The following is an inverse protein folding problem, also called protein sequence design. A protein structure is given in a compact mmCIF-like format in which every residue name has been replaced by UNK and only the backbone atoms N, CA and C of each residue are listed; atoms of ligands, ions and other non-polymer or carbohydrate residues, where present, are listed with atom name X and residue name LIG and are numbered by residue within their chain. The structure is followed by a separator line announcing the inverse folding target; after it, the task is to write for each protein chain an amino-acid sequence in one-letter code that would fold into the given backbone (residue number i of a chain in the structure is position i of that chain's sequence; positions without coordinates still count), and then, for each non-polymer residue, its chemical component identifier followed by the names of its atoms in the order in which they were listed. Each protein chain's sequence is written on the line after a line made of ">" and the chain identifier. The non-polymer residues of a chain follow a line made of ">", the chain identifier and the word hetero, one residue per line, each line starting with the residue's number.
data_IF_067324012687
#
_entry.id   IF_067324012687
#
_cell.length_a   1.000
_cell.length_b   1.000
_cell.length_c   1.000
_cell.angle_alpha   90.00
_cell.angle_beta   90.00
_cell.angle_gamma   90.00
#
_symmetry.space_group_name_H-M   'P 1'
#
loop_
_entity.id
_entity.type
_entity.pdbx_description
1 polymer ?
#
# COMPACT_ATOMS: atom_id res chain seq x y z
N UNK A 1 -32.64 -51.75 26.73
CA UNK A 1 -31.40 -51.61 26.34
C UNK A 1 -31.19 -50.74 25.50
N UNK A 2 -30.97 -49.41 25.61
CA UNK A 2 -30.73 -48.24 25.16
C UNK A 2 -29.02 -47.61 24.80
N UNK A 3 -28.44 -47.62 23.92
CA UNK A 3 -27.58 -47.62 23.57
C UNK A 3 -27.42 -45.93 22.89
N UNK A 4 -26.92 -44.85 23.90
CA UNK A 4 -26.60 -44.11 23.45
C UNK A 4 -25.30 -43.72 22.91
N UNK A 5 -25.22 -42.96 21.47
CA UNK A 5 -23.60 -43.16 21.10
C UNK A 5 -24.01 -41.80 21.26
N UNK A 6 -23.03 -41.02 21.89
CA UNK A 6 -22.45 -39.47 21.58
C UNK A 6 -21.80 -38.90 20.15
N UNK A 7 -22.62 -37.90 19.90
CA UNK A 7 -21.72 -37.77 18.28
C UNK A 7 -21.42 -36.59 18.48
N UNK A 8 -19.73 -36.46 18.46
CA UNK A 8 -18.58 -35.92 18.55
C UNK A 8 -18.81 -35.06 16.98
N UNK A 9 -19.18 -34.03 17.00
CA UNK A 9 -19.52 -33.46 16.09
C UNK A 9 -17.95 -32.39 16.35
N UNK A 10 -16.90 -32.89 16.27
CA UNK A 10 -15.86 -32.10 16.30
C UNK A 10 -15.79 -31.00 14.92
N UNK A 11 -16.35 -29.92 15.67
CA UNK A 11 -15.60 -28.55 14.71
C UNK A 11 -14.38 -28.68 14.54
N UNK A 12 -13.17 -29.20 13.22
CA UNK A 12 -12.09 -29.15 13.05
C UNK A 12 -12.38 -27.57 12.99
N UNK A 13 -11.55 -26.31 13.65
CA UNK A 13 -11.35 -25.58 13.34
C UNK A 13 -9.97 -25.19 12.56
N UNK A 14 -10.16 -25.24 11.39
CA UNK A 14 -8.50 -25.07 10.83
C UNK A 14 -8.31 -24.21 11.32
N UNK A 15 -7.27 -24.45 12.42
CA UNK A 15 -5.82 -23.89 12.21
C UNK A 15 -4.81 -23.43 11.43
N UNK A 16 -5.40 -22.00 10.28
CA UNK A 16 -4.30 -21.74 9.39
C UNK A 16 -2.70 -21.51 10.00
N UNK A 17 -1.96 -22.70 9.58
CA UNK A 17 -0.92 -22.78 9.76
C UNK A 17 0.10 -21.04 10.13
N UNK A 18 0.84 -20.27 10.76
CA UNK A 18 1.11 -19.00 10.96
C UNK A 18 2.34 -19.06 9.85
N UNK A 19 1.91 -17.77 8.67
CA UNK A 19 3.20 -17.52 8.07
C UNK A 19 4.59 -17.88 8.16
N UNK A 20 5.22 -18.69 7.47
CA UNK A 20 6.73 -18.76 7.19
C UNK A 20 7.65 -18.09 7.70
N UNK A 21 8.52 -17.24 9.00
CA UNK A 21 9.22 -16.25 9.31
C UNK A 21 9.67 -15.36 7.46
N UNK A 22 10.02 -15.94 6.48
CA UNK A 22 10.85 -15.44 5.74
C UNK A 22 9.49 -14.82 4.62
N UNK A 23 8.57 -15.29 4.66
CA UNK A 23 7.34 -14.46 4.04
C UNK A 23 6.97 -13.14 5.05
N UNK A 24 7.13 -13.31 6.14
CA UNK A 24 6.98 -11.99 6.70
C UNK A 24 8.13 -10.93 6.76
N UNK A 25 9.20 -11.41 6.52
CA UNK A 25 10.63 -10.28 6.43
C UNK A 25 10.36 -9.79 4.80
N UNK A 26 10.26 -11.00 4.08
CA UNK A 26 9.67 -10.25 2.75
C UNK A 26 8.97 -9.52 2.48
N UNK A 27 7.74 -9.61 3.08
CA UNK A 27 6.64 -8.62 3.07
C UNK A 27 6.96 -7.33 3.62
N UNK A 28 7.63 -7.25 5.00
CA UNK A 28 8.14 -6.17 5.33
C UNK A 28 8.82 -5.22 4.81
N UNK A 29 9.91 -5.82 3.80
CA UNK A 29 11.08 -5.67 2.74
C UNK A 29 10.33 -4.45 2.10
N UNK A 30 9.23 -5.43 1.86
CA UNK A 30 8.86 -4.86 -0.13
C UNK A 30 7.68 -3.70 0.49
N UNK A 31 7.33 -3.89 1.74
CA UNK A 31 6.23 -2.61 2.16
C UNK A 31 7.60 -1.33 2.56
N UNK A 32 8.58 -1.63 3.23
CA UNK A 32 9.29 -0.62 3.93
C UNK A 32 9.67 0.55 2.97
N UNK A 33 10.37 -0.22 1.70
CA UNK A 33 10.93 0.45 0.26
C UNK A 33 10.07 1.92 -0.29
N UNK A 34 8.61 1.07 -0.46
CA UNK A 34 8.22 2.37 -0.92
C UNK A 34 7.60 3.32 -0.15
N UNK A 35 7.31 2.70 1.28
CA UNK A 35 6.90 3.34 2.62
C UNK A 35 7.63 4.73 2.76
N UNK A 36 9.07 4.23 2.76
CA UNK A 36 10.18 5.22 3.08
C UNK A 36 9.96 6.11 1.92
N UNK A 37 10.22 5.92 0.64
CA UNK A 37 10.21 6.81 -0.29
C UNK A 37 9.09 7.69 -0.18
N UNK A 38 7.80 7.17 0.03
CA UNK A 38 6.31 8.08 0.17
C UNK A 38 6.67 8.87 1.62
N UNK A 39 7.31 9.01 2.75
CA UNK A 39 7.38 9.52 3.63
C UNK A 39 8.67 10.69 3.11
N UNK A 40 9.62 10.31 2.91
CA UNK A 40 10.49 10.97 2.29
C UNK A 40 9.88 12.63 1.21
N UNK A 41 9.26 12.10 0.49
CA UNK A 41 7.95 12.29 -0.51
C UNK A 41 6.94 13.76 0.01
N UNK A 42 6.73 13.35 0.99
CA UNK A 42 5.44 13.77 1.96
C UNK A 42 6.38 14.82 2.69
N UNK A 43 7.27 14.73 3.11
CA UNK A 43 7.92 15.36 4.06
C UNK A 43 8.24 16.92 3.37
N UNK A 44 9.35 16.50 2.12
CA UNK A 44 9.60 17.53 1.19
C UNK A 44 8.80 18.48 0.25
N UNK A 45 7.29 17.95 0.11
CA UNK A 45 5.88 18.34 -0.02
C UNK A 45 5.59 19.52 1.27
N UNK A 46 6.13 19.09 2.15
CA UNK A 46 5.60 19.52 3.69
C UNK A 46 6.95 21.24 3.68
N UNK A 47 8.37 20.95 3.23
CA UNK A 47 9.15 21.80 3.41
C UNK A 47 9.20 23.02 2.03
N UNK A 48 8.31 22.15 1.02
CA UNK A 48 8.58 22.76 -0.29
C UNK A 48 10.15 23.49 -0.77
N UNK A 49 10.70 23.19 -0.81
CA UNK A 49 12.09 23.04 -1.27
C UNK A 49 11.98 23.44 -2.75
N UNK A 50 12.67 24.39 -3.86
CA UNK A 50 11.90 24.67 -4.80
C UNK A 50 12.23 24.32 -6.17
N UNK A 51 13.20 22.93 -5.84
CA UNK A 51 13.24 21.78 -6.96
C UNK A 51 11.75 21.39 -6.75
N UNK A 52 10.84 21.13 -5.64
CA UNK A 52 9.63 20.29 -5.52
C UNK A 52 8.81 21.24 -5.58
N UNK A 53 9.08 22.21 -5.72
CA UNK A 53 7.86 23.49 -6.29
C UNK A 53 7.85 23.93 -7.67
N UNK A 54 8.86 23.50 -8.27
CA UNK A 54 9.10 23.98 -9.86
C UNK A 54 8.80 22.53 -10.37
N UNK A 55 9.19 20.98 -9.78
CA UNK A 55 8.29 20.39 -10.63
C UNK A 55 6.81 19.70 -10.11
N UNK A 56 6.57 20.19 -9.19
CA UNK A 56 4.82 20.18 -8.77
C UNK A 56 3.75 21.39 -9.95
N UNK A 57 4.81 22.14 -9.75
CA UNK A 57 4.03 23.35 -10.92
C UNK A 57 4.29 22.96 -12.23
N UNK A 58 5.61 22.39 -13.13
CA UNK A 58 6.08 21.57 -14.52
C UNK A 58 5.09 20.46 -14.51
N UNK A 59 4.45 19.74 -14.02
CA UNK A 59 2.67 18.76 -13.70
C UNK A 59 1.78 19.74 -13.76
N UNK A 60 1.87 20.89 -13.87
CA UNK A 60 0.71 21.55 -13.74
C UNK A 60 -0.34 22.02 -12.57
N UNK A 61 -0.01 21.84 -11.59
CA UNK A 61 -0.37 21.76 -10.19
C UNK A 61 0.01 23.14 -9.90
N UNK A 62 -1.01 23.97 -9.27
CA UNK A 62 -0.65 25.48 -8.73
C UNK A 62 0.24 24.75 -6.81
N UNK A 63 1.21 25.98 -6.67
CA UNK A 63 1.80 26.24 -5.91
C UNK A 63 1.50 25.82 -4.58
N UNK A 64 0.24 26.18 -4.56
CA UNK A 64 -0.84 25.92 -3.19
C UNK A 64 -1.14 24.84 -2.70
N UNK A 65 -1.25 23.91 -4.27
CA UNK A 65 -2.13 22.28 -3.34
C UNK A 65 -0.57 21.42 -2.98
N UNK A 66 0.33 22.19 -3.28
CA UNK A 66 1.62 21.01 -2.68
C UNK A 66 1.79 20.84 -1.48
N UNK A 67 1.17 21.65 -0.24
CA UNK A 67 1.50 21.22 1.34
C UNK A 67 0.29 20.27 1.17
N UNK A 68 -1.20 20.35 0.79
CA UNK A 68 -2.20 19.45 0.56
C UNK A 68 -2.10 17.83 0.31
N UNK A 69 -1.13 18.10 -0.59
CA UNK A 69 -0.31 16.60 -1.49
C UNK A 69 0.65 15.83 0.06
N UNK A 70 1.09 16.64 -0.01
CA UNK A 70 2.32 15.90 1.26
C UNK A 70 1.90 15.40 2.61
N UNK A 71 0.46 16.57 3.14
CA UNK A 71 -0.38 15.58 3.95
C UNK A 71 -0.95 14.86 4.04
N UNK A 72 -1.72 14.55 2.38
CA UNK A 72 -2.41 13.59 1.70
C UNK A 72 -1.86 12.04 2.16
N UNK A 73 -0.31 12.52 1.38
CA UNK A 73 0.54 11.28 1.52
C UNK A 73 1.25 10.60 3.07
N UNK A 74 1.09 11.73 3.55
CA UNK A 74 1.62 11.37 4.51
C UNK A 74 0.64 10.68 5.84
N UNK A 75 -0.81 11.11 5.54
CA UNK A 75 -1.63 10.13 6.40
C UNK A 75 -1.92 9.21 5.45
N UNK A 76 -2.14 8.83 4.22
CA UNK A 76 -1.20 7.47 4.09
C UNK A 76 -0.95 6.63 4.60
N UNK A 77 0.49 7.18 4.75
CA UNK A 77 1.53 6.47 5.20
C UNK A 77 1.67 6.15 6.58
N UNK A 78 0.89 6.93 7.69
CA UNK A 78 0.30 6.30 8.63
C UNK A 78 -0.97 5.43 8.59
N UNK A 79 -1.62 5.72 7.90
CA UNK A 79 -2.88 4.47 7.48
C UNK A 79 -2.36 2.88 7.44
N UNK A 80 -1.51 3.15 6.37
CA UNK A 80 -0.89 1.51 6.06
C UNK A 80 0.26 1.10 7.04
N UNK A 81 0.75 1.94 7.89
CA UNK A 81 1.87 1.69 8.63
C UNK A 81 1.44 0.89 9.69
N UNK A 82 0.00 1.19 10.27
CA UNK A 82 -0.80 0.93 11.48
C UNK A 82 -1.69 -0.24 10.98
N UNK A 83 -1.23 -1.44 11.34
CA UNK A 83 -1.87 -3.06 11.18
C UNK A 83 -3.59 -2.90 10.86
N UNK A 84 -4.05 -2.31 11.49
CA UNK A 84 -5.77 -2.00 11.93
C UNK A 84 -6.06 -1.49 10.88
N UNK A 85 -5.45 -0.63 9.90
CA UNK A 85 -5.47 0.07 8.83
C UNK A 85 -4.76 0.05 8.04
N UNK A 86 -4.05 -0.62 7.72
CA UNK A 86 -2.97 -1.07 6.94
C UNK A 86 -4.12 -1.39 5.71
N UNK A 87 -4.73 -2.30 5.54
CA UNK A 87 -5.54 -2.10 3.91
C UNK A 87 -5.84 -0.95 3.30
N UNK A 88 -6.98 -0.01 4.46
CA UNK A 88 -7.49 1.06 4.19
C UNK A 88 -6.37 2.06 3.81
N UNK A 89 -5.03 2.43 4.44
CA UNK A 89 -4.08 2.85 3.77
C UNK A 89 -3.35 2.83 2.15
N UNK A 90 -3.58 1.24 2.03
CA UNK A 90 -3.42 0.75 0.56
C UNK A 90 -4.27 1.24 -0.48
N UNK A 91 -5.65 1.00 0.21
CA UNK A 91 -7.12 1.90 -0.76
C UNK A 91 -6.69 3.26 -0.98
N UNK A 92 -6.50 3.91 0.01
CA UNK A 92 -5.79 5.26 -0.21
C UNK A 92 -4.44 5.94 -0.94
N UNK A 93 -3.69 4.97 -1.21
CA UNK A 93 -2.24 4.66 -1.62
C UNK A 93 -2.66 4.42 -2.95
N UNK A 94 -3.76 3.59 -3.33
CA UNK A 94 -3.66 3.43 -4.71
C UNK A 94 -4.71 4.23 -5.57
N UNK A 95 -5.49 5.15 -4.85
CA UNK A 95 -5.79 6.61 -5.34
C UNK A 95 -4.71 7.71 -5.50
N UNK A 96 -4.39 8.22 -4.77
CA UNK A 96 -3.31 8.72 -4.44
C UNK A 96 -2.28 8.39 -6.05
N UNK A 97 -1.20 7.38 -5.93
CA UNK A 97 -0.51 6.61 -6.76
C UNK A 97 -1.15 6.89 -8.25
N UNK A 98 -2.61 6.41 -8.26
CA UNK A 98 -3.43 6.19 -9.64
C UNK A 98 -3.48 7.86 -10.36
N UNK A 99 -3.78 8.98 -9.50
CA UNK A 99 -3.93 10.11 -9.25
C UNK A 99 -1.89 10.27 -9.98
N UNK A 100 -1.34 10.20 -9.42
CA UNK A 100 0.26 10.61 -9.82
C UNK A 100 0.11 9.85 -11.28
N UNK A 101 -0.30 8.67 -11.41
CA UNK A 101 -0.36 7.81 -12.93
C UNK A 101 -0.63 8.88 -14.52
N UNK A 102 -1.91 9.40 -13.91
CA UNK A 102 -2.63 10.25 -14.58
C UNK A 102 -2.39 11.62 -15.32
N UNK A 103 -1.35 12.20 -14.27
CA UNK A 103 -0.90 13.23 -14.04
C UNK A 103 0.45 13.42 -14.77
N UNK A 104 0.91 12.25 -14.74
CA UNK A 104 2.16 11.85 -15.86
C UNK A 104 1.92 11.47 -17.28
N UNK A 105 1.06 10.69 -17.66
CA UNK A 105 0.30 10.74 -18.85
C UNK A 105 -0.40 11.67 -19.27
N UNK A 106 -0.51 13.17 -18.55
CA UNK A 106 -1.39 14.19 -19.23
C UNK A 106 -0.33 14.96 -19.37
N UNK A 107 0.83 14.69 -18.83
CA UNK A 107 1.99 15.65 -19.35
C UNK A 107 2.89 15.24 -20.47
N UNK A 108 2.70 13.96 -20.76
CA UNK A 108 3.47 13.34 -21.95
C UNK A 108 4.77 12.62 -21.47
N UNK A 109 5.15 12.87 -19.92
CA UNK A 109 6.20 12.02 -19.04
C UNK A 109 6.41 10.59 -19.79
N UNK A 110 7.90 10.13 -20.05
CA UNK A 110 8.14 9.18 -20.25
C UNK A 110 7.54 7.87 -19.76
N UNK A 111 6.72 6.99 -20.45
CA UNK A 111 5.78 5.89 -19.47
C UNK A 111 6.60 4.71 -18.79
N UNK A 112 7.71 4.91 -18.87
CA UNK A 112 8.53 3.28 -18.12
C UNK A 112 9.14 3.89 -16.85
N UNK A 113 9.73 4.97 -17.11
CA UNK A 113 10.46 5.97 -16.05
C UNK A 113 9.32 6.56 -15.05
N UNK A 114 8.47 7.54 -15.39
CA UNK A 114 7.73 8.68 -14.77
C UNK A 114 6.40 8.23 -14.90
N UNK A 115 5.82 7.72 -15.62
CA UNK A 115 4.26 7.73 -15.70
C UNK A 115 3.54 5.99 -14.98
N UNK A 116 4.39 5.00 -15.21
CA UNK A 116 4.57 3.69 -14.44
C UNK A 116 5.03 3.20 -13.15
N UNK A 117 6.05 4.48 -12.88
CA UNK A 117 6.87 4.80 -11.66
C UNK A 117 5.82 4.94 -9.96
N UNK A 118 5.06 4.91 -9.90
CA UNK A 118 3.42 4.70 -9.02
C UNK A 118 2.99 3.54 -8.99
N UNK A 119 3.06 2.68 -10.43
CA UNK A 119 2.47 1.28 -10.34
C UNK A 119 3.33 0.66 -9.77
N UNK A 120 5.02 0.51 -10.15
CA UNK A 120 5.84 -0.21 -9.07
C UNK A 120 5.48 0.13 -7.60
N UNK A 121 5.09 1.47 -7.12
CA UNK A 121 5.02 1.19 -6.28
C UNK A 121 3.63 0.62 -4.97
N UNK A 122 3.02 0.63 -6.42
CA UNK A 122 1.42 0.28 -5.60
C UNK A 122 1.63 -1.67 -5.46
N UNK A 123 2.21 -1.85 -6.57
CA UNK A 123 2.41 -3.67 -6.54
C UNK A 123 3.58 -3.52 -5.50
N UNK A 124 4.78 -2.71 -4.65
CA UNK A 124 5.27 -3.09 -3.75
C UNK A 124 4.40 -3.20 -2.51
N UNK A 125 3.58 -1.97 -2.45
CA UNK A 125 2.84 -1.86 -1.52
C UNK A 125 1.71 -3.11 -1.37
N UNK A 126 1.36 -3.67 -2.13
CA UNK A 126 -0.09 -4.68 -2.34
C UNK A 126 0.61 -5.63 -1.89
N UNK A 127 1.70 -6.00 -2.31
CA UNK A 127 2.35 -7.25 -2.09
C UNK A 127 3.19 -7.66 -1.11
N UNK A 128 3.17 -6.75 -0.52
CA UNK A 128 4.28 -6.54 0.79
C UNK A 128 3.19 -6.64 2.04
N UNK A 129 2.15 -5.92 1.94
CA UNK A 129 0.93 -6.64 2.87
C UNK A 129 -0.24 -7.59 2.38
N UNK A 130 -0.02 -7.94 1.17
CA UNK A 130 -0.28 -9.76 0.89
C UNK A 130 0.44 -10.40 1.65
N UNK A 131 1.33 -10.41 1.73
CA UNK A 131 2.67 -11.13 2.56
C UNK A 131 2.42 -11.38 3.78
N UNK A 132 2.64 -10.41 4.37
CA UNK A 132 2.11 -9.93 6.00
C UNK A 132 0.93 -10.26 6.60
N UNK A 133 -0.45 -9.90 5.83
CA UNK A 133 -1.35 -10.06 6.26
C UNK A 133 -2.43 -10.87 6.10
N UNK A 134 -2.76 -11.90 6.72
CA UNK A 134 -3.50 -12.90 6.29
C UNK A 134 -4.86 -12.82 6.33
N UNK A 135 -5.22 -11.68 6.66
CA UNK A 135 -6.50 -11.22 7.19
C UNK A 135 -7.35 -11.31 5.20
N UNK A 136 -5.95 -10.03 4.51
CA UNK A 136 -6.16 -9.76 3.17
C UNK A 136 -6.01 -11.25 2.16
N UNK A 137 -5.30 -11.86 3.03
CA UNK A 137 -5.49 -13.49 1.76
C UNK A 137 -6.43 -14.09 1.89
N UNK A 138 -7.31 -14.33 2.95
CA UNK A 138 -8.41 -15.07 3.22
C UNK A 138 -9.48 -14.36 1.91
N UNK A 139 -9.59 -12.92 2.09
CA UNK A 139 -10.45 -12.26 1.41
C UNK A 139 -9.98 -12.31 -0.20
N UNK A 140 -8.50 -12.48 -0.31
CA UNK A 140 -8.33 -12.10 -1.80
C UNK A 140 -7.50 -13.79 -2.18
N UNK A 141 -8.15 -14.82 -2.57
CA UNK A 141 -7.67 -16.16 -2.28
C UNK A 141 -7.34 -16.34 -3.93
N UNK A 142 -5.89 -16.33 -3.77
CA UNK A 142 -5.38 -16.20 -5.16
C UNK A 142 -4.91 -18.37 -5.47
N UNK A 143 -6.05 -18.92 -6.34
CA UNK A 143 -5.69 -20.04 -6.30
C UNK A 143 -4.42 -20.27 -7.65
N UNK A 144 -4.02 -20.84 -6.65
CA UNK A 144 -2.95 -21.66 -7.32
C UNK A 144 -3.11 -23.15 -7.84
#
# INVERSE_FOLDING_TARGET
>A
MSENSPIHSGHSVTQMAPAPKGKLWAGRIMSALPTLFLVMDGVMKLAKPDFVVKATVQLGYPESVIFGLGIVVLVCVILYVVPRTAVLGAILFTGYLGGAVATHLRVGDPLFSHSLFPVYFAVLLWGGLYLREERLRALIPLRS
#
